data_IF_096490451168
#
_entry.id   IF_096490451168
#
_cell.length_a   1.000
_cell.length_b   1.000
_cell.length_c   1.000
_cell.angle_alpha   90.00
_cell.angle_beta   90.00
_cell.angle_gamma   90.00
#
_symmetry.space_group_name_H-M   'P 1'
#
loop_
_entity.id
_entity.type
_entity.pdbx_description
1 polymer ?
#
# COMPACT_ATOMS: atom_id res chain seq x y z
N UNK A 1 13.10 32.38 -0.74
CA UNK A 1 12.79 30.76 0.28
C UNK A 1 12.32 29.91 -0.44
N UNK A 2 12.45 28.76 -1.05
CA UNK A 2 11.55 27.67 -1.90
C UNK A 2 11.71 26.63 -0.24
N UNK A 3 10.48 26.75 0.29
CA UNK A 3 10.71 25.41 0.95
C UNK A 3 11.10 23.69 0.21
N UNK A 4 12.08 24.00 0.55
CA UNK A 4 12.62 22.04 -0.16
C UNK A 4 11.29 21.14 0.68
N UNK A 5 10.20 20.97 0.10
CA UNK A 5 9.58 19.88 0.66
C UNK A 5 10.36 18.39 0.36
N UNK A 6 10.98 17.98 0.91
CA UNK A 6 11.78 16.56 1.82
C UNK A 6 10.74 16.32 2.05
N UNK A 7 9.34 15.97 1.35
CA UNK A 7 8.57 14.81 1.88
C UNK A 7 8.87 13.40 1.40
N UNK A 8 8.00 12.47 2.62
CA UNK A 8 8.04 11.25 2.24
C UNK A 8 7.90 10.73 0.77
N UNK A 9 8.26 10.28 -0.06
CA UNK A 9 8.39 9.55 -1.23
C UNK A 9 7.88 8.24 -1.04
N UNK A 10 6.99 7.52 -1.96
CA UNK A 10 6.88 6.31 -2.68
C UNK A 10 7.79 6.06 -4.15
N UNK A 11 8.79 4.59 -3.89
CA UNK A 11 9.08 4.51 -4.82
C UNK A 11 8.75 3.19 -5.32
N UNK A 12 8.89 3.03 -6.57
CA UNK A 12 8.95 1.55 -7.16
C UNK A 12 10.29 1.09 -7.47
N UNK A 13 10.56 0.06 -6.89
CA UNK A 13 11.57 -0.58 -6.48
C UNK A 13 12.30 -1.31 -7.81
N UNK A 14 11.39 -1.85 -8.91
CA UNK A 14 11.81 -1.79 -9.88
C UNK A 14 12.52 -0.99 -10.68
N UNK A 15 12.19 0.43 -10.48
CA UNK A 15 12.81 1.28 -11.74
C UNK A 15 13.96 2.17 -11.53
N UNK A 16 14.47 1.97 -10.45
CA UNK A 16 15.07 3.12 -8.99
C UNK A 16 14.55 4.68 -10.03
N UNK A 17 13.12 4.91 -10.00
CA UNK A 17 12.70 5.98 -10.32
C UNK A 17 11.86 6.36 -8.78
N UNK A 18 12.08 8.20 -8.39
CA UNK A 18 11.35 8.23 -7.44
C UNK A 18 10.06 8.54 -7.58
N UNK A 19 9.06 7.95 -8.40
CA UNK A 19 8.13 7.97 -8.96
C UNK A 19 7.02 6.62 -8.88
N UNK A 20 6.18 6.53 -7.72
CA UNK A 20 4.93 5.59 -8.10
C UNK A 20 4.11 6.32 -8.70
N UNK A 21 3.57 5.63 -9.75
CA UNK A 21 2.49 5.42 -10.90
C UNK A 21 1.50 5.17 -10.42
N UNK A 22 0.44 6.13 -9.13
CA UNK A 22 -0.96 5.72 -8.53
C UNK A 22 -2.18 6.78 -9.31
N UNK A 23 -2.80 5.72 -9.98
CA UNK A 23 -3.02 4.33 -9.20
C UNK A 23 -2.13 3.81 -10.05
N UNK A 24 -1.45 2.55 -9.46
CA UNK A 24 -1.40 1.24 -10.07
C UNK A 24 -1.79 -0.08 -10.61
N UNK A 25 -1.76 -0.93 -11.59
CA UNK A 25 -2.37 -2.24 -11.81
C UNK A 25 -1.71 -3.43 -10.84
N UNK A 26 -2.19 -4.20 -10.46
CA UNK A 26 -1.45 -5.66 -9.96
C UNK A 26 -2.47 -6.75 -10.45
N UNK A 27 -1.83 -7.62 -10.47
CA UNK A 27 -2.34 -9.18 -10.78
C UNK A 27 -1.45 -9.80 -9.53
N UNK A 28 -2.00 -11.30 -9.73
CA UNK A 28 -1.45 -12.33 -9.17
C UNK A 28 0.29 -13.11 -9.95
N UNK A 29 0.12 -12.77 -11.07
CA UNK A 29 1.21 -13.09 -11.97
C UNK A 29 1.66 -12.09 -11.97
N UNK A 30 1.84 -10.66 -11.36
CA UNK A 30 2.37 -9.32 -11.70
C UNK A 30 1.98 -8.25 -10.37
N UNK A 31 2.89 -8.23 -9.44
CA UNK A 31 2.28 -7.61 -7.88
C UNK A 31 3.42 -6.54 -7.72
N UNK A 32 3.34 -5.34 -7.38
CA UNK A 32 3.64 -4.49 -7.80
C UNK A 32 4.26 -3.72 -6.32
N UNK A 33 5.67 -4.18 -6.39
CA UNK A 33 6.53 -3.46 -4.89
C UNK A 33 6.98 -2.10 -5.00
N UNK A 34 6.32 -1.48 -3.43
CA UNK A 34 6.72 -0.35 -3.29
C UNK A 34 7.23 0.20 -2.13
N UNK A 35 8.35 1.25 -1.98
CA UNK A 35 9.07 1.41 -0.87
C UNK A 35 8.79 2.70 -0.17
N UNK A 36 9.29 2.99 0.76
CA UNK A 36 9.15 4.66 0.76
C UNK A 36 10.65 5.18 1.31
N UNK A 37 11.23 6.11 0.96
CA UNK A 37 12.09 6.88 1.07
C UNK A 37 11.93 8.22 2.52
N UNK A 38 12.72 8.16 3.29
CA UNK A 38 12.78 9.32 4.28
C UNK A 38 13.95 9.52 4.26
N UNK A 39 14.09 10.76 4.58
CA UNK A 39 15.66 11.59 4.65
C UNK A 39 16.04 11.37 5.89
N UNK A 40 17.37 11.47 6.20
CA UNK A 40 18.13 11.84 7.39
C UNK A 40 17.61 12.99 8.37
N UNK A 41 16.78 13.46 7.84
CA UNK A 41 16.58 14.72 8.28
C UNK A 41 15.05 14.36 9.22
N UNK A 42 14.46 13.46 8.65
CA UNK A 42 12.68 12.79 9.10
C UNK A 42 12.82 12.07 10.16
N UNK A 43 11.72 11.78 10.96
CA UNK A 43 11.59 11.28 11.72
C UNK A 43 10.73 9.45 11.56
N UNK A 44 10.69 8.45 11.96
CA UNK A 44 10.22 7.25 11.32
C UNK A 44 8.63 7.47 11.88
N UNK A 45 8.26 8.64 12.09
CA UNK A 45 6.90 8.64 12.45
C UNK A 45 5.78 8.95 11.94
N UNK A 46 5.38 7.77 10.80
CA UNK A 46 4.57 8.21 9.40
C UNK A 46 3.21 7.48 9.38
N UNK A 47 2.20 7.34 8.84
CA UNK A 47 0.91 7.58 8.92
C UNK A 47 0.45 7.84 7.45
N UNK A 48 0.35 6.19 6.91
CA UNK A 48 -0.29 5.89 5.35
C UNK A 48 -1.50 5.05 5.25
N UNK A 49 -2.10 5.62 3.96
CA UNK A 49 -3.26 4.32 3.67
C UNK A 49 -2.78 3.58 2.50
N UNK A 50 -2.64 2.54 2.28
CA UNK A 50 -2.84 1.52 1.21
C UNK A 50 -4.65 1.25 0.81
N UNK A 51 -4.85 1.58 -0.35
CA UNK A 51 -6.16 0.82 -0.78
C UNK A 51 -6.26 -0.01 -2.22
N UNK A 52 -6.61 -0.98 -1.95
CA UNK A 52 -6.53 -2.11 -2.83
C UNK A 52 -7.91 -2.48 -3.58
N UNK A 53 -8.53 -2.14 -4.66
CA UNK A 53 -9.81 -2.64 -5.23
C UNK A 53 -9.87 -3.49 -6.19
N UNK A 54 -10.76 -4.90 -6.19
CA UNK A 54 -10.82 -5.26 -7.03
C UNK A 54 -11.50 -5.67 -8.02
N UNK A 55 -11.80 -5.00 -8.73
CA UNK A 55 -13.26 -5.61 -9.72
C UNK A 55 -13.20 -6.74 -10.25
N UNK A 56 -14.36 -7.03 -9.50
CA UNK A 56 -14.89 -8.62 -9.77
C UNK A 56 -15.60 -8.45 -11.48
N UNK A 57 -15.77 -9.21 -12.51
CA UNK A 57 -16.18 -9.28 -13.61
C UNK A 57 -18.22 -9.51 -13.39
N UNK A 58 -18.69 -8.46 -14.05
CA UNK A 58 -19.77 -7.66 -13.61
C UNK A 58 -21.14 -8.90 -13.75
N UNK A 59 -20.98 -9.57 -12.40
CA UNK A 59 -22.79 -9.98 -12.76
C UNK A 59 -23.93 -8.90 -12.45
N UNK A 60 -24.64 -8.20 -13.77
CA UNK A 60 -25.27 -7.34 -13.77
C UNK A 60 -26.25 -6.82 -12.56
N UNK A 61 -26.38 -7.97 -11.72
CA UNK A 61 -27.42 -7.96 -10.65
C UNK A 61 -26.72 -6.99 -9.14
N UNK A 62 -25.30 -7.65 -9.23
CA UNK A 62 -24.60 -7.09 -7.73
C UNK A 62 -23.28 -6.52 -8.23
N UNK A 63 -22.80 -4.95 -7.38
CA UNK A 63 -21.72 -4.55 -6.96
C UNK A 63 -20.20 -5.47 -6.48
N UNK A 64 -20.07 -6.06 -7.15
CA UNK A 64 -19.20 -7.19 -7.21
C UNK A 64 -17.80 -6.87 -6.76
N UNK A 65 -17.25 -4.96 -6.53
CA UNK A 65 -16.34 -5.06 -6.07
C UNK A 65 -15.43 -5.35 -4.81
N UNK A 66 -14.55 -5.72 -4.43
CA UNK A 66 -14.24 -5.78 -3.15
C UNK A 66 -12.85 -4.64 -2.76
N UNK A 67 -12.97 -3.80 -1.66
CA UNK A 67 -11.98 -2.91 -1.39
C UNK A 67 -11.52 -3.42 -0.29
N UNK A 68 -10.34 -2.97 0.11
CA UNK A 68 -9.65 -3.28 1.13
C UNK A 68 -8.69 -2.10 1.48
N UNK A 69 -8.62 -1.57 2.52
CA UNK A 69 -7.89 0.13 3.14
C UNK A 69 -7.52 -0.82 4.26
N UNK A 70 -6.22 -0.58 3.86
CA UNK A 70 -5.34 -0.81 4.81
C UNK A 70 -4.51 0.52 5.64
N UNK A 71 -4.71 0.99 7.14
CA UNK A 71 -4.04 1.87 7.78
C UNK A 71 -2.50 1.80 8.51
N UNK A 72 -1.67 2.23 8.14
CA UNK A 72 -0.19 1.80 8.18
C UNK A 72 0.38 3.06 8.98
N UNK A 73 0.94 2.70 10.31
CA UNK A 73 1.33 3.47 11.38
C UNK A 73 2.91 2.77 11.39
N UNK A 74 3.79 3.58 11.31
CA UNK A 74 5.33 2.83 11.69
C UNK A 74 5.57 4.28 12.55
N UNK A 75 6.88 3.46 13.62
CA UNK A 75 7.56 4.73 14.64
C UNK A 75 9.39 3.97 14.19
N UNK A 76 9.27 2.68 13.64
CA UNK A 76 10.72 2.47 13.28
C UNK A 76 10.65 1.14 11.77
N UNK A 77 12.01 1.32 11.37
CA UNK A 77 11.82 0.60 10.20
C UNK A 77 11.42 -0.93 10.86
N UNK A 78 10.60 -1.63 9.62
CA UNK A 78 10.34 -2.76 9.66
C UNK A 78 9.50 -3.26 11.16
N UNK A 79 8.52 -2.58 11.49
CA UNK A 79 7.58 -2.87 12.53
C UNK A 79 6.75 -2.02 12.85
N UNK A 80 5.66 -2.04 11.25
CA UNK A 80 4.32 -1.03 11.18
C UNK A 80 3.21 -1.79 12.52
N UNK A 81 2.15 -1.31 12.49
CA UNK A 81 1.44 -1.33 12.75
C UNK A 81 0.06 -0.83 11.79
N UNK A 82 -0.44 -2.07 11.64
CA UNK A 82 -1.95 -2.41 10.79
C UNK A 82 -3.01 -2.51 10.69
N UNK A 83 -3.93 -2.15 10.35
CA UNK A 83 -5.39 -2.21 10.68
C UNK A 83 -5.89 -2.57 9.20
N UNK A 84 -6.62 -3.63 9.07
CA UNK A 84 -7.68 -3.47 8.00
C UNK A 84 -8.96 -3.60 8.08
N UNK A 85 -9.00 -2.73 6.61
CA UNK A 85 -10.75 -2.20 6.95
C UNK A 85 -11.53 -3.11 5.57
N UNK A 86 -12.06 -4.29 5.56
CA UNK A 86 -13.05 -4.70 4.25
C UNK A 86 -14.57 -3.75 4.06
N UNK A 87 -14.61 -3.45 3.02
CA UNK A 87 -15.56 -2.66 2.27
C UNK A 87 -16.24 -3.91 1.43
N UNK A 88 -17.73 -4.28 1.20
CA UNK A 88 -18.14 -4.54 0.30
C UNK A 88 -18.22 -6.39 0.77
N UNK A 89 -18.88 -7.01 -0.29
CA UNK A 89 -19.29 -8.48 0.51
C UNK A 89 -18.26 -9.47 0.62
N UNK A 90 -18.17 -10.19 1.58
CA UNK A 90 -17.47 -11.53 1.79
C UNK A 90 -15.72 -10.76 1.39
N UNK A 91 -15.26 -9.82 1.56
CA UNK A 91 -14.20 -9.64 1.19
C UNK A 91 -13.19 -9.53 2.35
N UNK A 92 -12.17 -10.46 2.21
CA UNK A 92 -11.11 -10.78 3.34
C UNK A 92 -9.57 -9.46 2.93
N UNK A 93 -10.14 -8.73 3.70
CA UNK A 93 -8.63 -7.96 3.52
C UNK A 93 -6.95 -9.07 4.25
N UNK A 94 -6.32 -9.15 4.05
CA UNK A 94 -5.11 -9.91 4.96
C UNK A 94 -3.83 -8.83 4.35
N UNK A 95 -2.95 -9.48 5.58
CA UNK A 95 -1.27 -9.31 5.27
C UNK A 95 -0.67 -9.75 5.76
N UNK A 96 0.38 -9.44 5.31
CA UNK A 96 1.33 -10.92 6.52
C UNK A 96 2.96 -9.93 6.16
N UNK A 97 3.32 -9.78 7.01
CA UNK A 97 5.05 -9.37 7.37
C UNK A 97 5.78 -10.74 7.00
N UNK A 98 6.52 -9.64 6.39
CA UNK A 98 7.94 -10.43 5.88
C UNK A 98 8.92 -10.24 6.00
N UNK A 99 9.95 -11.01 7.30
CA UNK A 99 11.55 -10.49 7.97
C UNK A 99 12.89 -9.99 6.49
N UNK A 100 12.66 -8.73 7.36
CA UNK A 100 13.76 -7.98 6.67
C UNK A 100 13.23 -7.30 5.35
N UNK A 101 11.94 -7.51 5.06
CA UNK A 101 11.55 -7.04 3.55
C UNK A 101 10.23 -5.62 3.73
N UNK A 102 9.67 -6.02 4.65
CA UNK A 102 8.34 -5.85 4.86
C UNK A 102 6.98 -6.57 4.88
N UNK A 103 6.11 -5.52 4.63
CA UNK A 103 5.03 -6.46 4.20
C UNK A 103 3.77 -6.46 3.04
N UNK A 104 3.36 -7.77 2.99
CA UNK A 104 2.53 -8.20 1.41
C UNK A 104 0.69 -7.82 1.86
N UNK A 105 -0.07 -7.39 1.29
CA UNK A 105 -0.88 -7.01 1.41
C UNK A 105 -2.08 -8.15 0.12
N UNK A 106 -3.12 -8.27 0.58
CA UNK A 106 -3.82 -8.86 -0.48
C UNK A 106 -5.22 -8.75 -0.08
N UNK A 107 -5.87 -8.56 -1.28
CA UNK A 107 -7.72 -8.73 -1.29
C UNK A 107 -7.98 -9.64 -1.82
N UNK A 108 -8.92 -10.69 -0.98
CA UNK A 108 -9.41 -11.75 -1.15
C UNK A 108 -11.06 -11.80 -1.27
#
# INVERSE_FOLDING_TARGET
>A
MTENEHGIRFIDDTTNHSRIHNPFNVSESSPFNYGLIISDQDDFNMLYSLTLNQQLVPDPTQSNSRICVYLIGAQRAAYPEIISVSFHGNTNCTWKSVEDKGENFWVQ
#
